data_IF_619059972409
#
_entry.id   IF_619059972409
#
_cell.length_a   1.000
_cell.length_b   1.000
_cell.length_c   1.000
_cell.angle_alpha   90.00
_cell.angle_beta   90.00
_cell.angle_gamma   90.00
#
_symmetry.space_group_name_H-M   'P 1'
#
loop_
_entity.id
_entity.type
_entity.pdbx_description
1 polymer ?
#
# COMPACT_ATOMS: atom_id res chain seq x y z
N UNK A 1 -1.63 -5.85 -4.67
CA UNK A 1 -1.54 -5.13 -3.36
C UNK A 1 -1.70 -5.86 -2.21
N UNK A 2 -1.15 -6.47 -1.18
CA UNK A 2 -1.17 -7.78 -0.35
C UNK A 2 -2.32 -7.35 0.69
N UNK A 3 -3.12 -8.96 1.09
CA UNK A 3 -4.03 -8.74 1.81
C UNK A 3 -4.11 -7.14 2.70
N UNK A 4 -2.62 -7.54 3.79
CA UNK A 4 -2.35 -6.82 5.26
C UNK A 4 -2.97 -5.20 4.82
N UNK A 5 -2.30 -5.02 3.60
CA UNK A 5 -2.32 -3.26 3.19
C UNK A 5 -3.62 -2.93 2.38
N UNK A 6 -4.62 -3.75 2.04
CA UNK A 6 -5.78 -3.26 1.35
C UNK A 6 -6.48 -3.07 2.99
N UNK A 7 -6.51 -4.01 3.67
CA UNK A 7 -7.32 -4.07 4.98
C UNK A 7 -7.00 -2.72 5.90
N UNK A 8 -5.36 -2.12 5.83
CA UNK A 8 -5.33 -0.95 6.46
C UNK A 8 -5.52 0.25 5.46
N UNK A 9 -5.80 0.40 4.38
CA UNK A 9 -6.52 1.65 3.35
C UNK A 9 -7.75 1.61 3.76
N UNK A 10 -8.50 0.33 4.13
CA UNK A 10 -9.82 0.31 3.89
C UNK A 10 -10.34 1.16 5.18
N UNK A 11 -9.51 0.78 6.36
CA UNK A 11 -9.59 1.49 7.62
C UNK A 11 -9.55 2.81 7.80
N UNK A 12 -8.53 3.71 6.72
CA UNK A 12 -8.02 4.91 7.14
C UNK A 12 -9.11 5.15 5.74
N UNK A 13 -9.53 5.26 5.20
CA UNK A 13 -10.69 4.95 4.19
C UNK A 13 -12.12 5.02 4.94
N UNK A 14 -12.40 4.40 5.60
CA UNK A 14 -13.56 4.76 6.82
C UNK A 14 -13.51 5.91 7.81
N UNK A 15 -11.93 6.08 8.52
CA UNK A 15 -11.86 6.85 8.80
C UNK A 15 -11.73 8.33 8.38
N UNK A 16 -11.46 8.23 7.20
CA UNK A 16 -11.43 9.66 6.41
C UNK A 16 -9.76 10.27 6.59
N UNK A 17 -9.23 9.36 7.16
CA UNK A 17 -8.00 9.67 7.29
C UNK A 17 -6.73 9.40 6.07
N UNK A 18 -6.75 10.61 5.25
CA UNK A 18 -5.91 11.21 4.05
C UNK A 18 -4.45 11.10 4.25
N UNK A 19 -4.17 11.43 5.08
CA UNK A 19 -2.68 11.16 5.93
C UNK A 19 -2.19 9.62 5.58
N UNK A 20 -2.74 9.04 6.36
CA UNK A 20 -2.56 7.31 6.37
C UNK A 20 -2.63 6.86 5.38
N UNK A 21 -3.72 7.07 4.23
CA UNK A 21 -4.40 6.78 2.85
C UNK A 21 -3.02 7.17 1.94
N UNK A 22 -2.18 8.55 2.43
CA UNK A 22 -1.03 8.80 1.41
C UNK A 22 0.29 7.85 1.83
N UNK A 23 0.43 7.79 3.04
CA UNK A 23 1.49 7.00 3.03
C UNK A 23 1.37 5.52 2.59
N UNK A 24 0.26 4.77 2.45
CA UNK A 24 0.14 3.80 2.53
C UNK A 24 -0.10 3.39 1.23
N UNK A 25 -0.04 4.70 0.44
CA UNK A 25 -0.10 4.45 -1.33
C UNK A 25 1.30 4.66 -1.39
N UNK A 26 2.01 5.24 -0.79
CA UNK A 26 3.71 5.53 -0.97
C UNK A 26 4.55 3.98 -0.76
N UNK A 27 4.24 3.69 0.61
CA UNK A 27 4.92 2.37 0.59
C UNK A 27 4.27 1.08 -0.20
N UNK A 28 2.99 1.09 -0.89
CA UNK A 28 2.32 0.43 -2.07
C UNK A 28 3.33 0.49 -3.08
N UNK A 29 3.67 1.38 -3.56
CA UNK A 29 4.25 2.29 -4.85
C UNK A 29 6.12 1.72 -4.94
N UNK A 30 6.24 1.53 -3.42
CA UNK A 30 7.52 1.11 -2.77
C UNK A 30 7.86 -0.57 -2.79
N UNK A 31 6.89 -1.15 -2.41
CA UNK A 31 6.70 -2.52 -2.54
C UNK A 31 6.16 -3.23 -3.49
N UNK A 32 5.65 -2.44 -4.76
CA UNK A 32 5.34 -2.21 -5.99
C UNK A 32 6.78 -2.83 -6.86
N UNK A 33 7.64 -1.86 -6.90
CA UNK A 33 8.94 -1.11 -7.14
C UNK A 33 10.00 -2.34 -6.92
N UNK A 34 9.89 -2.95 -5.58
CA UNK A 34 10.60 -4.03 -5.24
C UNK A 34 10.46 -5.40 -5.20
N UNK A 35 9.17 -5.81 -5.73
CA UNK A 35 8.36 -7.21 -6.34
C UNK A 35 8.35 -7.23 -7.47
N UNK A 36 8.12 -6.49 -8.67
CA UNK A 36 8.33 -6.03 -9.84
C UNK A 36 9.56 -6.59 -10.26
N UNK A 37 10.55 -5.90 -9.63
CA UNK A 37 12.12 -5.96 -9.96
C UNK A 37 12.97 -7.85 -9.26
N UNK A 38 11.41 -8.26 -8.25
CA UNK A 38 11.97 -9.64 -8.12
C UNK A 38 11.34 -10.42 -9.10
N UNK A 39 10.51 -9.94 -10.44
CA UNK A 39 9.77 -11.37 -11.02
C UNK A 39 10.94 -11.03 -12.34
N UNK A 40 12.27 -10.66 -12.11
CA UNK A 40 12.73 -10.31 -13.52
C UNK A 40 14.64 -11.15 -12.95
N UNK A 41 14.24 -12.10 -12.42
CA UNK A 41 15.57 -13.66 -12.17
C UNK A 41 15.03 -14.64 -12.35
#
# INVERSE_FOLDING_TARGET
MPEWLRKQLMRAFLGKDRRQIRLLNDCWFVYKQKNTDRSFS
#
